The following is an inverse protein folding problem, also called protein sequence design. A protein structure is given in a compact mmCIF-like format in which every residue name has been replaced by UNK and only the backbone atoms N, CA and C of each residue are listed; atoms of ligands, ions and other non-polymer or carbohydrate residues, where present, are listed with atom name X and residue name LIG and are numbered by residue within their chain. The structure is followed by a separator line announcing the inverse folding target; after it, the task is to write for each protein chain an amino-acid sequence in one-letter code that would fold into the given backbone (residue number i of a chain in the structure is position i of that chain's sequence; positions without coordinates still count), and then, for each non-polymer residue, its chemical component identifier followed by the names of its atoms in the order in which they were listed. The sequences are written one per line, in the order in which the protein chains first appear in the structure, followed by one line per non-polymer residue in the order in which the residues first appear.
data_IF_654348040393
#
_entry.id   IF_654348040393
#
_cell.length_a   1.000
_cell.length_b   1.000
_cell.length_c   1.000
_cell.angle_alpha   90.00
_cell.angle_beta   90.00
_cell.angle_gamma   90.00
#
_symmetry.space_group_name_H-M   'P 1'
#
loop_
_entity.id
_entity.type
_entity.pdbx_description
1 polymer ?
#
# COMPACT_ATOMS: atom_id res chain seq x y z
N UNK A 1 -31.69 -7.99 -6.14
CA UNK A 1 -30.96 -6.77 -6.07
C UNK A 1 -30.28 -6.38 -5.01
N UNK A 2 -30.00 -7.34 -4.05
CA UNK A 2 -28.34 -6.81 -2.88
C UNK A 2 -27.60 -7.57 -3.49
N UNK A 3 -27.05 -7.78 -4.25
CA UNK A 3 -25.93 -8.22 -5.17
C UNK A 3 -25.22 -6.95 -6.00
N UNK A 4 -25.77 -6.06 -6.12
CA UNK A 4 -24.80 -5.02 -7.17
C UNK A 4 -24.61 -3.97 -5.50
N UNK A 5 -25.12 -4.16 -4.31
CA UNK A 5 -24.42 -3.41 -3.24
C UNK A 5 -22.81 -3.58 -2.52
N UNK A 6 -22.61 -5.07 -2.61
CA UNK A 6 -21.48 -5.57 -2.36
C UNK A 6 -20.57 -5.58 -3.32
N UNK A 7 -21.11 -5.03 -4.95
CA UNK A 7 -19.78 -5.07 -5.90
C UNK A 7 -19.39 -3.56 -5.44
N UNK A 8 -19.98 -2.46 -5.12
CA UNK A 8 -19.99 -1.05 -4.72
C UNK A 8 -19.02 -1.06 -3.36
N UNK A 9 -18.84 -1.66 -2.99
CA UNK A 9 -18.33 -1.43 -1.78
C UNK A 9 -16.48 -1.97 -1.90
N UNK A 10 -15.77 -2.53 -3.16
CA UNK A 10 -14.83 -2.62 -3.78
C UNK A 10 -13.71 -1.50 -3.80
N UNK A 11 -14.65 -0.75 -4.32
CA UNK A 11 -13.79 0.80 -4.68
C UNK A 11 -13.56 1.89 -3.80
N UNK A 12 -14.41 1.67 -2.23
CA UNK A 12 -14.41 2.32 -1.74
C UNK A 12 -13.89 1.80 -0.45
N UNK A 13 -13.38 0.70 -0.34
CA UNK A 13 -12.28 0.17 0.14
C UNK A 13 -10.92 0.18 -0.09
N UNK A 14 -10.90 0.21 -1.70
CA UNK A 14 -9.71 0.59 -2.50
C UNK A 14 -8.98 1.57 -1.95
N UNK A 15 -9.38 3.23 -1.71
CA UNK A 15 -8.82 4.23 -0.92
C UNK A 15 -8.97 4.37 0.39
N UNK A 16 -9.50 3.12 0.93
CA UNK A 16 -9.13 2.65 2.40
C UNK A 16 -8.24 2.02 3.39
N UNK A 17 -7.27 1.21 2.07
CA UNK A 17 -6.47 0.59 2.47
C UNK A 17 -4.76 0.97 2.01
N UNK A 18 -4.58 2.04 1.48
CA UNK A 18 -3.22 2.88 0.88
C UNK A 18 -2.96 3.41 2.66
N UNK A 19 -2.32 3.28 2.98
CA UNK A 19 -1.13 4.17 4.55
C UNK A 19 -0.59 5.17 4.21
N UNK A 20 0.64 5.23 2.94
CA UNK A 20 1.00 6.05 2.67
C UNK A 20 1.81 5.94 1.21
N UNK A 21 2.04 7.13 0.77
CA UNK A 21 3.07 7.18 -0.88
C UNK A 21 3.88 8.09 -0.22
N UNK A 22 5.42 7.77 -0.76
CA UNK A 22 6.32 8.74 -0.59
C UNK A 22 7.01 8.56 -1.81
N UNK A 23 7.94 9.50 -2.50
CA UNK A 23 8.84 9.75 -3.54
C UNK A 23 10.05 10.30 -3.61
N UNK A 24 10.71 9.43 -3.65
CA UNK A 24 12.59 10.25 -3.51
C UNK A 24 12.57 11.07 -5.15
N UNK A 25 13.84 11.66 -4.54
CA UNK A 25 14.37 12.45 -5.69
C UNK A 25 14.94 11.86 -6.81
N UNK A 26 14.77 12.29 -8.20
CA UNK A 26 15.02 11.48 -8.81
C UNK A 26 16.77 10.69 -8.97
N UNK A 27 16.82 10.24 -9.57
CA UNK A 27 18.31 8.92 -9.55
C UNK A 27 18.74 8.86 -10.88
N UNK A 28 20.08 9.09 -11.12
CA UNK A 28 20.22 8.92 -12.44
C UNK A 28 20.81 7.43 -12.57
N UNK A 29 20.66 6.94 -13.16
CA UNK A 29 21.39 5.09 -13.97
C UNK A 29 21.75 4.83 -14.99
N UNK A 30 23.11 4.45 -15.59
CA UNK A 30 23.25 4.43 -16.68
C UNK A 30 22.52 5.31 -17.82
N UNK A 31 22.25 7.02 -17.51
CA UNK A 31 22.31 7.77 -18.32
C UNK A 31 20.61 8.02 -17.85
N UNK A 32 19.83 7.28 -17.35
CA UNK A 32 18.71 7.43 -17.77
C UNK A 32 18.06 7.46 -16.11
N UNK A 33 16.93 8.82 -16.24
CA UNK A 33 16.52 8.86 -14.88
C UNK A 33 15.42 8.17 -14.38
N UNK A 34 15.73 8.17 -13.12
CA UNK A 34 14.44 6.90 -12.62
C UNK A 34 13.85 7.48 -11.42
N UNK A 35 12.74 7.61 -10.81
CA UNK A 35 12.17 7.98 -9.73
C UNK A 35 11.37 6.77 -8.82
N UNK A 36 11.96 6.48 -7.43
CA UNK A 36 11.36 5.56 -6.59
C UNK A 36 10.10 6.11 -5.80
N UNK A 37 8.84 5.44 -5.95
CA UNK A 37 8.11 5.44 -5.35
C UNK A 37 7.27 4.42 -4.12
N UNK A 38 7.65 5.08 -2.94
CA UNK A 38 7.50 3.91 -1.95
C UNK A 38 5.58 3.85 -1.63
N UNK A 39 5.05 3.07 -1.51
CA UNK A 39 3.52 2.59 -1.22
C UNK A 39 3.34 1.63 -0.71
N UNK A 40 3.19 2.05 0.51
CA UNK A 40 2.24 1.40 1.84
C UNK A 40 1.52 1.40 1.83
N UNK A 41 0.26 0.20 2.14
CA UNK A 41 -0.77 -0.03 2.41
C UNK A 41 -1.21 -1.42 3.44
N UNK A 42 -1.88 -1.87 3.96
CA UNK A 42 -3.11 -2.61 4.68
C UNK A 42 -3.21 -3.74 3.53
N UNK A 43 -3.51 -3.80 2.35
CA UNK A 43 -3.71 -5.01 1.21
C UNK A 43 -3.70 -4.22 0.14
N UNK A 44 -3.90 -5.25 -0.86
CA UNK A 44 -3.87 -4.77 -2.52
C UNK A 44 -4.68 -5.46 -3.28
N UNK A 45 -5.43 -4.74 -4.21
CA UNK A 45 -6.17 -5.53 -4.84
C UNK A 45 -5.42 -5.84 -6.09
N UNK A 46 -5.98 -6.69 -6.87
CA UNK A 46 -5.18 -7.36 -8.26
C UNK A 46 -5.19 -6.16 -9.27
N UNK A 47 -3.79 -5.47 -9.41
CA UNK A 47 -3.54 -4.54 -10.48
C UNK A 47 -3.64 -3.31 -9.71
N UNK A 48 -3.77 -2.96 -8.76
CA UNK A 48 -4.33 -2.01 -7.68
C UNK A 48 -2.86 -0.46 -8.18
N UNK A 49 -1.91 -1.41 -7.35
CA UNK A 49 -0.37 -0.31 -7.73
C UNK A 49 -0.17 0.26 -9.17
N UNK A 50 -0.42 -0.45 -10.14
CA UNK A 50 0.02 -0.87 -11.20
C UNK A 50 -1.16 0.12 -11.92
N UNK A 51 -2.17 0.31 -11.44
CA UNK A 51 -3.24 1.71 -12.33
C UNK A 51 -2.88 2.29 -11.64
N UNK A 52 -3.01 2.64 -10.27
CA UNK A 52 -2.71 3.98 -8.94
C UNK A 52 -1.27 4.45 -9.85
N UNK A 53 -0.41 3.71 -10.06
CA UNK A 53 0.99 4.48 -10.88
C UNK A 53 0.87 5.05 -11.90
N UNK A 54 0.35 4.03 -13.06
CA UNK A 54 -0.52 4.34 -14.26
C UNK A 54 -1.35 5.45 -14.44
N UNK A 55 -2.03 5.40 -13.52
CA UNK A 55 -2.90 6.70 -13.72
C UNK A 55 -2.39 8.20 -13.50
N UNK A 56 -1.62 7.57 -12.23
CA UNK A 56 -0.49 9.10 -12.21
C UNK A 56 -0.14 9.25 -13.47
N UNK A 57 1.24 8.48 -13.97
CA UNK A 57 1.47 9.18 -15.36
C UNK A 57 0.99 9.27 -16.38
N UNK A 58 -0.34 9.20 -16.69
CA UNK A 58 -1.14 9.49 -17.79
C UNK A 58 -1.97 10.83 -17.30
N UNK A 59 -1.88 11.01 -15.60
CA UNK A 59 -1.95 12.68 -15.84
C UNK A 59 -0.85 13.82 -15.93
N UNK A 60 0.15 13.41 -15.38
CA UNK A 60 1.03 14.05 -15.12
C UNK A 60 1.90 14.15 -16.79
N UNK A 61 1.54 13.20 -17.61
CA UNK A 61 1.60 13.86 -19.33
C UNK A 61 0.51 14.38 -19.80
N UNK A 62 -0.91 14.49 -19.53
CA UNK A 62 -1.48 15.34 -19.72
C UNK A 62 -2.53 14.32 -20.65
N UNK A 63 -2.32 13.30 -20.65
CA UNK A 63 -3.13 11.95 -21.42
C UNK A 63 -4.26 11.77 -20.80
N UNK A 64 -4.62 12.19 -19.29
CA UNK A 64 -5.74 11.60 -19.09
C UNK A 64 -6.12 13.24 -18.12
N UNK A 65 -7.29 13.33 -17.85
CA UNK A 65 -7.71 14.91 -17.15
C UNK A 65 -7.78 14.95 -16.10
N UNK A 66 -7.39 15.61 -15.16
CA UNK A 66 -7.35 15.24 -13.63
C UNK A 66 -8.87 14.97 -13.06
N UNK A 67 -9.77 15.20 -13.90
CA UNK A 67 -11.19 15.23 -13.51
C UNK A 67 -11.27 14.00 -13.35
N UNK A 68 -11.04 13.46 -14.47
CA UNK A 68 -10.90 11.74 -14.48
C UNK A 68 -10.68 11.42 -13.79
N UNK A 69 -9.42 11.18 -13.31
CA UNK A 69 -8.48 10.82 -12.34
C UNK A 69 -9.27 10.70 -11.06
N UNK A 70 -9.41 12.07 -10.44
CA UNK A 70 -10.61 12.12 -9.53
C UNK A 70 -12.00 11.35 -9.36
N UNK A 71 -12.60 11.53 -10.07
CA UNK A 71 -13.58 10.71 -10.74
C UNK A 71 -13.02 8.83 -10.31
N UNK A 72 -12.22 8.83 -11.03
CA UNK A 72 -11.78 7.46 -10.87
C UNK A 72 -11.79 6.85 -9.75
N UNK A 73 -11.04 7.61 -8.42
CA UNK A 73 -11.03 7.62 -6.89
C UNK A 73 -12.24 7.49 -6.45
N UNK A 74 -13.27 8.63 -6.30
CA UNK A 74 -14.31 9.26 -6.08
C UNK A 74 -16.03 8.47 -6.35
N UNK A 75 -15.81 7.82 -8.00
CA UNK A 75 -16.63 7.39 -8.39
C UNK A 75 -17.07 5.82 -8.00
N UNK A 76 -18.33 5.53 -8.21
CA UNK A 76 -18.51 4.20 -8.56
C UNK A 76 -17.84 3.74 -10.06
N UNK A 77 -18.09 4.72 -10.87
CA UNK A 77 -18.25 4.71 -12.28
C UNK A 77 -16.32 3.95 -12.76
N UNK A 78 -16.73 2.60 -13.66
CA UNK A 78 -15.59 2.43 -14.40
C UNK A 78 -14.71 3.52 -15.39
N UNK A 79 -13.64 4.04 -14.73
CA UNK A 79 -12.58 5.00 -15.61
C UNK A 79 -11.41 3.97 -16.20
N UNK A 80 -11.67 3.44 -17.63
CA UNK A 80 -9.96 3.16 -18.00
C UNK A 80 -9.13 3.61 -18.05
N UNK A 81 -8.14 3.46 -17.17
CA UNK A 81 -7.12 3.88 -16.30
C UNK A 81 -5.38 2.52 -17.30
N UNK A 82 -4.27 3.47 -17.81
CA UNK A 82 -3.58 2.59 -18.57
C UNK A 82 -2.83 1.85 -17.09
N UNK A 83 -2.63 0.33 -17.33
CA UNK A 83 -2.19 -0.49 -16.44
C UNK A 83 -0.32 -0.13 -17.00
N UNK A 84 0.21 -0.15 -15.68
CA UNK A 84 1.89 0.33 -15.80
C UNK A 84 2.29 -0.55 -15.91
N UNK A 85 3.43 -0.92 -16.77
CA UNK A 85 4.47 -2.51 -16.72
C UNK A 85 5.16 -2.96 -15.22
N UNK A 86 4.52 -4.05 -15.73
CA UNK A 86 4.72 -5.17 -13.93
C UNK A 86 6.65 -5.50 -13.95
N UNK A 87 7.32 -4.72 -14.78
CA UNK A 87 8.62 -4.88 -14.32
C UNK A 87 9.52 -3.84 -13.64
N UNK A 88 9.03 -2.93 -13.11
CA UNK A 88 9.53 -2.39 -12.04
C UNK A 88 8.85 -2.25 -10.77
N UNK A 89 7.64 -3.32 -10.66
CA UNK A 89 7.30 -3.31 -8.77
C UNK A 89 7.49 -4.44 -8.30
N UNK A 90 8.83 -3.76 -7.08
CA UNK A 90 8.92 -4.64 -6.26
C UNK A 90 8.53 -4.68 -4.62
N UNK A 91 8.29 -5.68 -3.89
CA UNK A 91 7.58 -6.12 -3.01
C UNK A 91 8.94 -6.18 -1.92
N UNK A 92 8.96 -4.96 -1.24
CA UNK A 92 10.26 -4.30 -0.34
C UNK A 92 9.91 -5.29 0.99
N UNK A 93 9.19 -4.78 1.57
CA UNK A 93 8.38 -5.74 2.79
C UNK A 93 7.06 -6.27 3.21
N UNK A 94 7.01 -6.92 4.28
CA UNK A 94 5.56 -7.04 4.40
C UNK A 94 5.67 -7.49 6.47
N UNK A 95 4.43 -6.74 6.32
CA UNK A 95 4.56 -6.27 8.20
C UNK A 95 3.48 -7.69 8.74
N UNK A 96 3.90 -8.33 9.53
CA UNK A 96 3.14 -9.40 9.97
C UNK A 96 2.82 -9.12 11.13
N UNK A 97 2.89 -7.91 11.80
CA UNK A 97 2.44 -7.18 12.70
C UNK A 97 1.15 -7.59 13.31
N UNK A 98 0.45 -8.37 13.28
CA UNK A 98 -1.37 -8.57 13.73
C UNK A 98 -1.55 -9.54 14.50
N UNK A 99 -0.55 -10.34 13.95
CA UNK A 99 -0.47 -11.97 15.07
C UNK A 99 0.51 -11.96 14.83
N UNK A 100 1.49 -12.14 16.24
CA UNK A 100 2.61 -12.75 16.45
C UNK A 100 2.31 -14.45 15.89
N UNK A 101 3.28 -14.65 14.76
CA UNK A 101 3.21 -16.13 14.17
C UNK A 101 4.08 -16.79 15.72
N UNK A 102 3.31 -16.56 16.71
CA UNK A 102 3.32 -17.81 17.71
C UNK A 102 2.74 -19.30 17.07
N UNK A 103 3.07 -19.48 15.82
CA UNK A 103 3.07 -20.72 15.97
C UNK A 103 3.76 -21.38 17.25
N UNK A 104 2.76 -21.87 18.12
CA UNK A 104 2.60 -22.69 19.40
C UNK A 104 3.56 -23.86 18.79
N UNK A 105 5.23 -23.71 18.73
CA UNK A 105 5.29 -24.33 18.64
C UNK A 105 5.57 -25.17 20.47
N UNK A 106 5.40 -26.31 20.54
CA UNK A 106 5.22 -26.67 22.06
C UNK A 106 5.99 -25.77 23.69
N UNK A 107 5.13 -25.93 24.66
CA UNK A 107 5.37 -25.31 26.06
C UNK A 107 6.30 -25.11 26.27
N UNK A 108 7.47 -25.58 25.97
CA UNK A 108 9.12 -25.31 26.22
C UNK A 108 9.78 -24.66 25.60
N UNK A 109 9.28 -23.95 24.84
CA UNK A 109 9.92 -23.00 23.64
C UNK A 109 9.75 -21.26 24.51
N UNK A 110 8.80 -20.90 24.90
CA UNK A 110 8.51 -19.87 25.47
C UNK A 110 9.74 -18.48 25.97
N UNK A 111 10.00 -19.42 26.32
CA UNK A 111 10.96 -18.63 27.64
C UNK A 111 12.30 -17.78 26.84
N UNK A 112 12.63 -17.70 25.80
CA UNK A 112 13.52 -16.90 25.44
C UNK A 112 13.18 -16.42 23.81
N UNK A 113 12.09 -16.43 23.63
CA UNK A 113 11.66 -15.60 22.19
C UNK A 113 11.32 -13.91 22.60
N UNK A 114 10.72 -13.54 24.14
CA UNK A 114 10.56 -12.51 24.08
C UNK A 114 12.35 -11.43 24.91
N UNK A 115 12.71 -11.03 23.38
CA UNK A 115 13.94 -10.36 23.43
C UNK A 115 13.46 -8.49 24.27
N UNK A 116 14.56 -8.00 24.96
CA UNK A 116 14.51 -6.99 25.79
C UNK A 116 13.38 -5.86 25.11
N UNK A 117 13.63 -5.93 23.50
CA UNK A 117 12.58 -4.44 23.29
C UNK A 117 10.58 -4.51 23.68
N UNK A 118 9.99 -5.96 24.10
CA UNK A 118 8.70 -5.84 24.94
C UNK A 118 9.12 -4.90 26.14
N UNK A 119 9.88 -5.38 27.19
CA UNK A 119 10.34 -4.50 28.38
C UNK A 119 10.33 -2.93 27.84
N UNK A 120 11.20 -2.36 26.45
CA UNK A 120 11.61 -1.11 26.16
C UNK A 120 10.25 -0.72 26.32
N UNK A 121 9.12 -1.14 25.51
CA UNK A 121 7.58 -0.86 24.72
C UNK A 121 6.70 -0.52 25.99
N UNK A 122 6.87 -1.28 27.59
CA UNK A 122 6.17 -0.85 28.80
C UNK A 122 6.75 0.42 29.36
N UNK A 123 7.84 0.67 29.03
CA UNK A 123 8.25 1.45 29.78
C UNK A 123 8.56 3.18 28.64
N UNK A 124 7.31 3.37 27.85
CA UNK A 124 7.54 4.93 27.33
C UNK A 124 6.33 5.16 26.19
N UNK A 125 5.59 5.96 27.52
CA UNK A 125 3.69 5.56 27.07
C UNK A 125 3.60 6.95 25.93
N UNK A 126 4.85 7.47 25.14
CA UNK A 126 4.64 8.64 24.44
C UNK A 126 4.54 7.80 23.12
N UNK A 127 5.10 6.65 22.56
CA UNK A 127 4.72 5.93 21.02
C UNK A 127 3.63 5.52 20.64
N UNK A 128 2.59 6.03 21.22
CA UNK A 128 0.94 5.55 21.08
C UNK A 128 0.34 6.58 20.13
N UNK A 129 0.88 7.79 19.61
CA UNK A 129 0.28 8.77 19.19
C UNK A 129 0.71 9.11 18.22
N UNK A 130 1.03 8.15 17.08
CA UNK A 130 1.62 8.32 15.84
C UNK A 130 1.96 7.17 15.07
N UNK A 131 0.55 7.27 14.56
CA UNK A 131 -0.54 6.40 13.45
C UNK A 131 -1.72 7.22 13.19
#
# INVERSE_FOLDING_TARGET
MESVLEERMIMKEMSCNMLSCTTDDPIELEGQKFVRVFIRGQSFLYNQIRLMVGGAIATATEVLPETAFWMALNSPYLVPIPVAPATGLVLVNQAFARYANAVLMDAAGVGQALGPRAALDRANPTLRTQV
#
